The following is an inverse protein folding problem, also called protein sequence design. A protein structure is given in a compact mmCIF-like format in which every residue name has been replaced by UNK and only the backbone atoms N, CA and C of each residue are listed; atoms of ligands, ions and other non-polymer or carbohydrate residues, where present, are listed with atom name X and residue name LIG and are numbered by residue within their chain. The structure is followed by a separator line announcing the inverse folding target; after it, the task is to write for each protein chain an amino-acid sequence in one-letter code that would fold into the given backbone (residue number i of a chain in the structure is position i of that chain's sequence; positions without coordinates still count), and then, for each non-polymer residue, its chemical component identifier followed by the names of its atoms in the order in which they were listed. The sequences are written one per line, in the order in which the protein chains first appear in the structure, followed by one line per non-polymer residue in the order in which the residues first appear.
data_IF_017064857226
#
_entry.id   IF_017064857226
#
_cell.length_a   1.000
_cell.length_b   1.000
_cell.length_c   1.000
_cell.angle_alpha   90.00
_cell.angle_beta   90.00
_cell.angle_gamma   90.00
#
_symmetry.space_group_name_H-M   'P 1'
#
loop_
_entity.id
_entity.type
_entity.pdbx_description
1 polymer ?
#
# COMPACT_ATOMS: atom_id res chain seq x y z
N UNK A 1 -1.97 -16.01 -18.61
CA UNK A 1 -0.72 -15.41 -18.74
C UNK A 1 -0.23 -13.96 -19.05
N UNK A 2 -0.22 -13.78 -17.80
CA UNK A 2 0.17 -12.25 -18.24
C UNK A 2 1.50 -11.71 -17.07
N UNK A 3 2.44 -11.29 -17.89
CA UNK A 3 3.25 -11.17 -17.30
C UNK A 3 3.88 -10.33 -16.12
N UNK A 4 3.52 -10.36 -14.73
CA UNK A 4 3.75 -9.58 -13.86
C UNK A 4 4.70 -8.75 -14.10
N UNK A 5 5.09 -7.50 -13.74
CA UNK A 5 6.76 -6.73 -13.70
C UNK A 5 6.25 -6.30 -12.71
N UNK A 6 6.69 -7.14 -11.86
CA UNK A 6 6.48 -6.48 -10.35
C UNK A 6 8.70 -6.53 -10.05
N UNK A 7 8.79 -5.51 -10.26
CA UNK A 7 9.96 -5.49 -9.84
C UNK A 7 10.62 -4.96 -8.18
N UNK A 8 9.45 -5.02 -7.31
CA UNK A 8 9.67 -5.08 -5.90
C UNK A 8 9.20 -6.49 -5.19
N UNK A 9 8.68 -7.49 -5.85
CA UNK A 9 9.06 -9.07 -5.14
C UNK A 9 10.28 -9.13 -5.47
N UNK A 10 11.34 -9.32 -5.02
CA UNK A 10 12.34 -9.86 -4.67
C UNK A 10 12.27 -11.47 -4.08
N UNK A 11 12.78 -12.70 -4.65
CA UNK A 11 12.91 -13.94 -3.83
C UNK A 11 11.50 -14.31 -3.12
N UNK A 12 10.41 -13.65 -3.42
CA UNK A 12 8.93 -14.17 -2.70
C UNK A 12 8.86 -13.29 -1.13
N UNK A 13 9.18 -12.04 -1.19
CA UNK A 13 9.29 -11.76 0.15
C UNK A 13 7.94 -10.67 -0.08
N UNK A 14 7.31 -10.20 0.58
CA UNK A 14 6.38 -9.01 0.89
C UNK A 14 6.55 -7.94 0.75
N UNK A 15 6.33 -6.89 -0.09
CA UNK A 15 7.02 -5.54 0.29
C UNK A 15 5.46 -4.36 0.42
N UNK A 16 5.96 -3.73 1.48
CA UNK A 16 5.76 -2.53 1.92
C UNK A 16 5.94 -1.01 1.43
N UNK A 17 5.14 -0.74 0.53
CA UNK A 17 4.87 0.70 -0.19
C UNK A 17 4.78 1.85 0.68
N UNK A 18 5.65 2.45 1.81
CA UNK A 18 5.10 3.37 2.57
C UNK A 18 5.30 4.89 1.95
N UNK A 19 4.68 6.45 2.43
CA UNK A 19 4.17 7.30 1.91
C UNK A 19 3.56 7.60 0.87
N UNK A 20 2.58 6.86 0.62
CA UNK A 20 1.53 6.72 -0.75
C UNK A 20 0.15 7.83 0.09
N UNK A 21 0.43 9.02 -0.82
CA UNK A 21 -0.08 10.10 -0.38
C UNK A 21 -1.34 10.60 -1.54
N UNK A 22 -0.97 9.99 -2.99
CA UNK A 22 -1.99 10.23 -3.81
C UNK A 22 -2.58 9.29 -4.18
N UNK A 23 -3.70 9.20 -5.51
CA UNK A 23 -4.23 7.69 -6.44
C UNK A 23 -3.14 7.47 -7.45
N UNK A 24 -2.03 8.53 -7.97
CA UNK A 24 -1.18 8.53 -8.71
C UNK A 24 0.33 7.67 -8.47
N UNK A 25 0.26 7.72 -7.03
CA UNK A 25 1.49 7.12 -6.43
C UNK A 25 0.97 5.92 -6.25
N UNK A 26 -0.44 5.35 -5.43
CA UNK A 26 -0.47 3.94 -5.93
C UNK A 26 -1.19 3.37 -6.89
N UNK A 27 -1.51 4.06 -8.31
CA UNK A 27 -1.64 3.38 -9.18
C UNK A 27 -0.13 2.93 -10.26
N UNK A 28 0.73 3.65 -9.72
CA UNK A 28 1.77 3.79 -10.16
C UNK A 28 2.82 1.87 -9.58
N UNK A 29 2.76 2.09 -7.71
CA UNK A 29 3.26 1.17 -7.46
C UNK A 29 2.48 0.27 -7.34
N UNK A 30 1.00 -0.30 -7.44
CA UNK A 30 0.33 -1.10 -7.72
C UNK A 30 1.08 -1.82 -9.45
N UNK A 31 1.19 -0.89 -10.53
CA UNK A 31 1.64 -1.40 -11.62
C UNK A 31 3.04 -2.07 -11.83
N UNK A 32 3.71 -1.23 -10.52
CA UNK A 32 5.05 -2.24 -10.22
C UNK A 32 5.03 -3.32 -9.03
N UNK A 33 3.16 -3.99 -9.03
CA UNK A 33 3.16 -5.42 -8.51
C UNK A 33 3.98 -5.38 -6.86
N UNK A 34 3.43 -3.98 -6.23
CA UNK A 34 3.57 -4.01 -5.04
C UNK A 34 1.84 -4.48 -4.22
N UNK A 35 2.01 -4.96 -3.37
CA UNK A 35 0.41 -5.08 -3.02
C UNK A 35 0.25 -4.33 -1.23
N UNK A 36 1.25 -4.45 -0.52
CA UNK A 36 0.75 -3.60 0.07
C UNK A 36 1.17 -2.23 0.42
N UNK A 37 0.28 -1.36 1.13
CA UNK A 37 0.70 0.38 0.80
C UNK A 37 0.25 0.87 2.21
N UNK A 38 1.15 1.88 2.74
CA UNK A 38 0.80 3.02 3.84
C UNK A 38 1.06 4.04 3.64
N UNK A 39 -0.09 4.83 3.72
CA UNK A 39 0.41 6.46 4.14
C UNK A 39 -1.26 7.17 4.01
N UNK A 40 -0.83 8.79 3.75
CA UNK A 40 -1.74 9.62 3.98
C UNK A 40 -2.76 9.94 2.74
N UNK A 41 -2.84 9.02 2.14
CA UNK A 41 -3.84 8.31 1.15
C UNK A 41 -5.44 7.61 1.76
N UNK A 42 -4.42 6.57 2.55
CA UNK A 42 -5.57 5.86 3.42
C UNK A 42 -6.04 6.57 4.92
N UNK A 43 -4.78 7.09 5.49
CA UNK A 43 -5.30 7.85 6.91
C UNK A 43 -4.35 8.37 7.25
N UNK A 44 -4.23 9.42 7.94
CA UNK A 44 -2.92 9.98 9.05
C UNK A 44 -2.90 8.58 10.44
N UNK A 45 -2.08 9.09 10.62
CA UNK A 45 -1.49 7.99 12.02
C UNK A 45 -3.27 8.12 12.84
N UNK A 46 -3.21 6.87 13.21
CA UNK A 46 -4.55 7.02 14.02
C UNK A 46 -3.92 6.92 15.80
N UNK A 47 -5.01 7.08 16.62
CA UNK A 47 -4.55 6.95 18.27
C UNK A 47 -5.33 5.24 18.14
N UNK A 48 -5.04 5.01 19.56
CA UNK A 48 -6.06 3.63 19.82
C UNK A 48 -7.32 3.28 19.42
N UNK A 49 -7.62 4.71 19.90
CA UNK A 49 -9.15 4.57 19.88
C UNK A 49 -9.67 4.75 18.40
N UNK A 50 -8.91 5.82 17.90
CA UNK A 50 -10.03 6.05 16.37
C UNK A 50 -9.41 5.17 15.52
N UNK A 51 -8.29 4.13 15.89
CA UNK A 51 -7.89 2.69 15.29
C UNK A 51 -9.38 2.00 15.10
N UNK A 52 -10.13 1.66 16.09
CA UNK A 52 -10.96 0.65 16.48
C UNK A 52 -12.49 1.27 15.38
N UNK A 53 -12.44 2.75 15.38
CA UNK A 53 -13.42 3.26 14.70
C UNK A 53 -13.00 3.06 12.90
N UNK A 54 -11.66 2.77 12.79
CA UNK A 54 -10.92 3.16 11.20
C UNK A 54 -11.09 1.52 10.88
N UNK A 55 -11.15 0.62 11.76
CA UNK A 55 -11.02 -1.08 11.59
C UNK A 55 -12.70 -1.21 11.09
N UNK A 56 -13.64 -1.42 11.62
CA UNK A 56 -15.04 -1.33 11.79
C UNK A 56 -15.69 -0.34 10.48
N UNK A 57 -15.09 0.67 9.81
CA UNK A 57 -15.44 1.02 8.24
C UNK A 57 -15.35 -0.28 7.10
#
# INVERSE_FOLDING_TARGET
MGFRWGCLSAYGTTVLAEGVETQGQLECLTTCGCDRFQGYYFSRPLSALALSEYIEK
#
